data_IF_020827199961
#
_entry.id   IF_020827199961
#
_cell.length_a   1.000
_cell.length_b   1.000
_cell.length_c   1.000
_cell.angle_alpha   90.00
_cell.angle_beta   90.00
_cell.angle_gamma   90.00
#
_symmetry.space_group_name_H-M   'P 1'
#
loop_
_entity.id
_entity.type
_entity.pdbx_description
1 polymer ?
#
# COMPACT_ATOMS: atom_id res chain seq x y z
N UNK A 1 -0.89 20.33 11.02
CA UNK A 1 -1.99 20.59 10.25
C UNK A 1 -3.39 21.43 11.66
N UNK A 2 -3.33 21.56 12.61
CA UNK A 2 -4.28 22.60 13.27
C UNK A 2 -3.03 23.43 13.61
N UNK A 3 -1.71 23.82 13.96
CA UNK A 3 -1.04 24.80 14.44
C UNK A 3 -0.64 25.15 13.35
N UNK A 4 -0.06 24.91 11.67
CA UNK A 4 0.07 24.89 10.14
C UNK A 4 -1.25 26.24 9.94
N UNK A 5 -2.58 26.06 10.35
CA UNK A 5 -3.70 26.85 10.19
C UNK A 5 -3.67 28.01 10.82
N UNK A 6 -2.69 27.74 11.97
CA UNK A 6 -2.86 29.03 12.99
C UNK A 6 -1.70 29.91 12.59
N UNK A 7 -0.46 29.07 12.27
CA UNK A 7 0.29 29.83 11.82
C UNK A 7 0.66 30.92 10.60
N UNK A 8 -0.41 30.48 9.26
CA UNK A 8 -0.63 30.87 8.49
C UNK A 8 0.43 30.69 7.40
N UNK A 9 1.09 29.35 7.70
CA UNK A 9 1.89 28.52 6.37
C UNK A 9 1.34 28.41 5.32
N UNK A 10 1.64 28.33 3.99
CA UNK A 10 1.67 28.28 2.82
C UNK A 10 0.93 26.68 3.08
N UNK A 11 -0.38 26.42 3.05
CA UNK A 11 -0.49 25.32 2.45
C UNK A 11 -0.32 25.12 0.85
N UNK A 12 -0.30 24.64 0.27
CA UNK A 12 0.34 24.61 -1.11
C UNK A 12 -0.85 24.37 -1.61
N UNK A 13 -1.35 25.50 -2.50
CA UNK A 13 -2.64 25.72 -3.44
C UNK A 13 -2.28 24.59 -4.35
N UNK A 14 -3.55 23.68 -4.82
CA UNK A 14 -3.49 22.40 -5.24
C UNK A 14 -4.11 22.61 -6.71
N UNK A 15 -4.03 24.10 -7.69
CA UNK A 15 -3.70 24.32 -8.58
C UNK A 15 -2.47 24.58 -9.51
N UNK A 16 -1.30 24.32 -8.92
CA UNK A 16 -0.01 25.29 -10.02
C UNK A 16 0.85 24.22 -9.65
N UNK A 17 0.56 22.76 -9.83
CA UNK A 17 1.22 21.53 -9.30
C UNK A 17 1.83 20.89 -10.49
N UNK A 18 2.66 20.35 -11.16
CA UNK A 18 3.53 19.67 -12.00
C UNK A 18 2.96 18.63 -12.47
N UNK A 19 2.71 18.35 -13.85
CA UNK A 19 2.26 17.18 -13.98
C UNK A 19 2.86 15.71 -13.67
N UNK A 20 3.77 15.68 -13.34
CA UNK A 20 4.70 15.14 -12.99
C UNK A 20 6.21 15.29 -11.84
N UNK A 21 6.22 14.51 -10.45
CA UNK A 21 7.46 15.22 -9.80
C UNK A 21 7.52 14.04 -8.52
N UNK A 22 8.44 14.33 -8.07
CA UNK A 22 9.01 13.46 -6.98
C UNK A 22 9.07 14.39 -5.93
N UNK A 23 8.38 13.91 -5.11
CA UNK A 23 8.51 14.31 -2.99
C UNK A 23 9.12 14.16 -2.79
N UNK A 24 9.61 15.21 -1.80
CA UNK A 24 11.40 15.51 -1.08
C UNK A 24 10.40 15.49 0.34
N UNK A 25 10.57 14.84 1.74
CA UNK A 25 9.77 15.42 3.04
C UNK A 25 10.88 14.71 3.71
N UNK A 26 10.81 15.55 5.40
CA UNK A 26 11.28 14.78 6.15
C UNK A 26 10.49 13.64 6.90
N UNK A 27 9.46 13.54 6.66
CA UNK A 27 8.29 12.49 6.88
C UNK A 27 7.06 12.89 6.03
N UNK A 28 6.29 11.33 5.47
CA UNK A 28 4.97 11.41 4.72
C UNK A 28 3.93 11.18 5.28
N UNK A 29 3.08 11.36 6.10
CA UNK A 29 1.84 10.90 6.66
C UNK A 29 1.07 9.96 5.70
N UNK A 30 0.38 9.08 6.12
CA UNK A 30 -1.12 9.03 4.96
C UNK A 30 -1.90 10.25 4.56
N UNK A 31 -2.04 10.59 5.74
CA UNK A 31 -2.98 12.18 5.38
C UNK A 31 -2.19 13.45 4.53
N UNK A 32 -1.05 13.29 4.29
CA UNK A 32 -0.42 14.14 3.36
C UNK A 32 0.08 13.58 1.82
N UNK A 33 -0.11 12.16 1.92
CA UNK A 33 0.14 11.29 0.61
C UNK A 33 -1.57 11.51 -0.13
N UNK A 34 -2.49 11.76 0.63
CA UNK A 34 -4.30 11.68 -0.09
C UNK A 34 -4.05 12.89 -0.94
N UNK A 35 -3.71 13.81 -0.48
CA UNK A 35 -3.76 15.43 -1.68
C UNK A 35 -3.41 14.88 -2.81
N UNK A 36 -2.24 14.30 -3.45
CA UNK A 36 -1.65 14.25 -4.41
C UNK A 36 -2.01 12.99 -5.18
N UNK A 37 -2.84 13.16 -6.59
CA UNK A 37 -3.37 12.44 -7.46
C UNK A 37 -2.25 11.59 -8.15
N UNK A 38 -1.93 9.97 -7.73
CA UNK A 38 -1.67 8.89 -8.21
C UNK A 38 -0.52 9.12 -9.39
N UNK A 39 -1.20 9.99 -10.63
CA UNK A 39 -0.60 9.54 -11.86
C UNK A 39 0.90 10.86 -11.73
N UNK A 40 0.43 11.86 -11.23
CA UNK A 40 1.64 12.64 -10.72
C UNK A 40 2.87 12.43 -10.35
N UNK A 41 2.46 11.61 -8.87
CA UNK A 41 3.83 10.90 -8.18
C UNK A 41 4.62 10.21 -9.04
N UNK A 42 6.45 10.89 -9.12
CA UNK A 42 6.87 9.60 -9.90
C UNK A 42 7.96 8.79 -9.06
N UNK A 43 7.71 9.49 -7.48
CA UNK A 43 8.66 8.53 -6.37
C UNK A 43 8.47 9.56 -5.18
N UNK A 44 9.30 9.03 -4.36
CA UNK A 44 9.17 9.81 -2.59
C UNK A 44 10.57 9.28 -2.15
N UNK A 45 11.08 10.78 -1.46
CA UNK A 45 12.26 10.66 -0.67
C UNK A 45 12.52 10.92 0.63
N UNK A 46 12.58 10.19 1.72
CA UNK A 46 11.81 10.43 2.77
C UNK A 46 13.46 10.77 4.29
N UNK A 47 13.78 11.55 4.58
CA UNK A 47 14.75 11.37 5.55
C UNK A 47 14.61 10.82 6.67
N UNK A 48 13.42 10.53 7.67
CA UNK A 48 12.51 9.49 8.04
C UNK A 48 11.89 8.33 7.73
N UNK A 49 12.19 7.60 8.63
CA UNK A 49 11.43 6.15 8.12
C UNK A 49 12.00 5.17 8.06
N UNK A 50 11.08 3.91 8.29
CA UNK A 50 12.17 2.70 7.78
C UNK A 50 11.36 1.74 6.31
N UNK A 51 12.06 0.83 6.07
CA UNK A 51 11.05 -0.02 5.37
C UNK A 51 10.28 -0.51 5.03
N UNK A 52 9.66 -0.16 6.20
CA UNK A 52 8.29 -0.50 7.03
C UNK A 52 7.02 0.46 7.06
N UNK A 53 7.71 1.83 6.94
CA UNK A 53 6.58 3.15 6.72
C UNK A 53 5.59 2.77 5.98
N UNK A 54 4.69 3.66 6.54
CA UNK A 54 3.55 3.84 5.90
C UNK A 54 3.64 4.48 4.31
N UNK A 55 4.84 5.44 3.93
CA UNK A 55 4.62 5.61 2.90
C UNK A 55 5.78 4.98 1.73
N UNK A 56 6.35 4.13 2.30
CA UNK A 56 7.15 2.68 1.57
C UNK A 56 5.95 1.86 0.98
N UNK A 57 5.26 1.31 1.87
CA UNK A 57 3.83 0.70 1.75
C UNK A 57 2.95 1.63 0.21
N UNK A 58 2.80 2.25 0.83
CA UNK A 58 1.81 3.84 -0.02
C UNK A 58 3.21 3.43 -1.66
N UNK A 59 4.41 3.61 -1.44
CA UNK A 59 5.03 3.68 -2.92
C UNK A 59 5.12 2.49 -3.66
N UNK A 60 5.21 1.32 -2.78
CA UNK A 60 4.73 -0.03 -3.51
C UNK A 60 3.45 -0.47 -4.06
N UNK A 61 2.53 -0.01 -3.36
CA UNK A 61 1.08 0.38 -4.18
C UNK A 61 0.62 0.96 -5.46
N UNK A 62 1.08 2.03 -5.09
CA UNK A 62 1.71 3.13 -6.24
C UNK A 62 2.61 2.55 -7.23
N UNK A 63 3.28 1.66 -7.31
CA UNK A 63 4.51 0.88 -8.24
C UNK A 63 5.38 1.71 -8.85
N UNK A 64 5.45 3.17 -7.72
CA UNK A 64 6.56 4.06 -7.71
C UNK A 64 7.76 3.88 -7.18
N UNK A 65 9.01 4.08 -7.06
CA UNK A 65 10.36 4.22 -6.36
C UNK A 65 9.88 4.93 -5.38
N UNK A 66 10.81 4.83 -4.22
CA UNK A 66 10.78 5.53 -3.20
C UNK A 66 12.13 4.89 -2.11
N UNK A 67 12.91 6.12 -1.67
CA UNK A 67 13.73 5.79 -0.62
C UNK A 67 13.59 6.33 0.55
N UNK A 68 14.29 6.17 1.62
CA UNK A 68 13.61 6.20 2.85
C UNK A 68 15.13 6.40 3.51
N UNK A 69 14.81 7.01 4.73
CA UNK A 69 16.06 7.31 5.72
C UNK A 69 17.13 7.88 5.59
N UNK A 70 17.12 8.77 4.44
CA UNK A 70 18.19 9.26 4.09
C UNK A 70 18.62 11.04 4.49
N UNK A 71 19.88 10.61 4.52
CA UNK A 71 20.70 11.73 5.17
C UNK A 71 21.00 13.29 4.05
N UNK A 72 19.85 13.97 4.31
CA UNK A 72 20.13 14.83 3.23
C UNK A 72 19.57 16.01 3.85
N UNK A 73 20.00 17.04 3.72
CA UNK A 73 19.39 18.74 3.88
C UNK A 73 18.39 18.97 3.21
N UNK A 74 17.21 18.74 3.05
CA UNK A 74 16.22 19.50 2.63
C UNK A 74 15.84 20.67 2.36
N UNK A 75 16.35 21.72 3.22
CA UNK A 75 16.38 22.84 2.99
C UNK A 75 17.38 23.52 2.18
N UNK A 76 18.18 22.74 1.80
CA UNK A 76 19.29 23.11 0.31
C UNK A 76 18.50 22.73 -0.88
N UNK A 77 17.49 22.23 -1.20
CA UNK A 77 16.51 21.58 -2.42
C UNK A 77 15.77 22.46 -2.78
N UNK A 78 15.51 22.68 -4.15
CA UNK A 78 15.08 24.09 -4.87
C UNK A 78 13.53 23.11 -5.14
N UNK A 79 12.39 23.62 -5.35
CA UNK A 79 11.51 23.44 -5.80
C UNK A 79 12.04 23.25 -7.41
N UNK A 80 11.36 22.28 -8.39
CA UNK A 80 11.75 22.18 -9.71
C UNK A 80 12.87 21.83 -9.75
N UNK A 81 13.92 21.00 -9.05
CA UNK A 81 15.17 20.58 -8.97
C UNK A 81 15.02 19.23 -9.83
N UNK A 82 16.05 18.85 -10.97
CA UNK A 82 15.84 17.65 -11.60
C UNK A 82 16.49 16.56 -10.87
N UNK A 83 16.08 15.85 -10.24
CA UNK A 83 15.86 14.40 -9.78
C UNK A 83 16.27 12.71 -10.43
N UNK A 84 16.78 12.13 -9.45
CA UNK A 84 16.74 10.61 -9.85
C UNK A 84 16.58 10.04 -9.06
N UNK A 85 15.27 9.07 -8.34
CA UNK A 85 15.38 8.33 -7.57
C UNK A 85 15.26 6.73 -8.17
N UNK A 86 16.52 5.73 -7.55
CA UNK A 86 16.91 4.83 -7.72
C UNK A 86 16.19 4.10 -6.67
N UNK A 87 15.25 3.87 -6.40
CA UNK A 87 14.55 2.47 -5.70
C UNK A 87 15.13 0.99 -5.50
N UNK A 88 16.03 1.01 -6.66
CA UNK A 88 16.48 -0.73 -6.07
C UNK A 88 18.14 -0.35 -5.07
N UNK A 89 18.93 0.17 -5.46
CA UNK A 89 20.47 0.72 -5.48
C UNK A 89 20.07 2.00 -3.94
N UNK A 90 18.95 2.41 -3.63
CA UNK A 90 18.84 3.32 -2.52
C UNK A 90 19.50 4.69 -2.73
N UNK A 91 19.88 5.21 -4.10
CA UNK A 91 20.48 6.07 -4.87
C UNK A 91 19.76 7.26 -4.68
N UNK A 92 19.98 8.69 -4.94
CA UNK A 92 19.36 9.85 -5.35
C UNK A 92 20.85 10.35 -6.00
N UNK A 93 20.28 11.06 -7.08
CA UNK A 93 21.08 12.29 -7.87
C UNK A 93 20.08 13.29 -7.98
N UNK A 94 20.95 14.46 -7.39
CA UNK A 94 20.37 15.74 -7.23
C UNK A 94 20.91 16.43 -8.72
N UNK A 95 20.07 17.49 -9.51
CA UNK A 95 20.62 17.64 -10.50
C UNK A 95 21.66 17.15 -11.44
N UNK A 96 21.11 15.67 -12.11
CA UNK A 96 21.74 14.65 -12.56
C UNK A 96 22.89 15.49 -14.13
N UNK A 97 23.53 14.93 -13.97
CA UNK A 97 23.94 15.54 -15.87
C UNK A 97 23.22 14.27 -16.84
N UNK A 98 23.43 15.27 -18.30
CA UNK A 98 22.60 14.19 -19.39
C UNK A 98 23.20 12.87 -19.34
N UNK A 99 24.55 12.76 -19.02
CA UNK A 99 24.97 11.03 -19.28
C UNK A 99 24.52 9.82 -18.25
N UNK A 100 23.86 11.46 -16.85
CA UNK A 100 23.69 10.23 -15.47
C UNK A 100 21.88 9.91 -16.34
N UNK A 101 21.32 10.79 -16.97
CA UNK A 101 19.83 10.76 -16.98
C UNK A 101 19.62 9.88 -18.30
N UNK A 102 20.49 10.26 -19.43
CA UNK A 102 20.52 8.97 -20.75
C UNK A 102 20.47 7.13 -20.24
N UNK A 103 21.78 7.08 -18.82
CA UNK A 103 21.89 6.19 -18.56
C UNK A 103 20.31 5.58 -18.07
N UNK A 104 19.95 6.34 -17.03
CA UNK A 104 18.53 6.03 -16.39
C UNK A 104 17.73 6.00 -17.41
N UNK A 105 17.51 6.56 -18.27
CA UNK A 105 16.35 6.59 -19.40
C UNK A 105 16.58 5.02 -19.91
N UNK A 106 17.70 4.78 -20.31
CA UNK A 106 18.08 3.59 -20.90
C UNK A 106 17.52 2.14 -19.77
N UNK A 107 17.71 1.99 -18.55
CA UNK A 107 17.55 1.79 -17.72
C UNK A 107 16.22 1.35 -17.32
N UNK A 108 15.27 2.48 -18.00
CA UNK A 108 13.83 2.13 -17.21
C UNK A 108 13.00 1.83 -18.92
N UNK A 109 13.83 1.88 -20.01
CA UNK A 109 13.39 1.48 -21.34
C UNK A 109 14.07 0.01 -21.09
N UNK A 110 14.69 -0.34 -20.58
CA UNK A 110 15.43 -2.01 -20.29
C UNK A 110 14.41 -2.46 -19.83
N UNK A 111 13.84 -2.02 -18.44
CA UNK A 111 13.06 -2.60 -17.33
C UNK A 111 11.48 -2.82 -17.73
N UNK A 112 11.50 -1.72 -18.41
CA UNK A 112 9.98 -1.68 -19.40
C UNK A 112 10.00 -3.42 -20.62
N UNK A 113 10.55 -3.29 -21.14
CA UNK A 113 10.51 -4.11 -22.23
C UNK A 113 10.96 -5.48 -21.53
N UNK A 114 11.34 -6.13 -19.85
CA UNK A 114 11.77 -7.41 -19.22
C UNK A 114 10.01 -7.32 -19.05
N UNK A 115 9.65 -6.23 -18.04
CA UNK A 115 8.18 -6.66 -17.96
C UNK A 115 7.00 -6.68 -19.24
N UNK A 116 7.66 -6.44 -20.31
CA UNK A 116 6.68 -6.52 -21.27
C UNK A 116 6.89 -8.13 -21.61
N UNK A 117 8.42 -8.65 -21.51
CA UNK A 117 9.02 -9.81 -22.17
C UNK A 117 8.31 -11.07 -21.43
N UNK A 118 8.23 -10.55 -19.55
CA UNK A 118 7.73 -11.40 -18.51
C UNK A 118 6.20 -11.81 -18.45
N UNK A 119 5.78 -10.68 -18.77
CA UNK A 119 4.05 -10.63 -18.93
C UNK A 119 3.95 -11.79 -20.44
N UNK A 120 4.28 -12.03 -21.04
CA UNK A 120 4.35 -13.05 -22.25
C UNK A 120 4.47 -14.37 -21.36
N UNK A 121 5.23 -14.29 -20.75
CA UNK A 121 5.46 -16.16 -20.05
C UNK A 121 4.42 -16.80 -19.18
N UNK A 122 3.72 -15.10 -18.18
CA UNK A 122 2.98 -15.79 -17.49
C UNK A 122 1.60 -16.21 -18.03
N UNK A 123 1.27 -16.06 -19.27
CA UNK A 123 0.48 -16.10 -20.61
C UNK A 123 0.32 -18.15 -20.93
N UNK A 124 1.52 -18.62 -21.05
CA UNK A 124 2.34 -19.11 -21.35
C UNK A 124 2.71 -20.37 -20.52
N UNK A 125 2.36 -19.70 -18.82
CA UNK A 125 2.74 -21.13 -17.93
C UNK A 125 2.02 -22.18 -17.91
N UNK A 126 0.93 -22.21 -19.18
CA UNK A 126 0.17 -23.33 -19.26
C UNK A 126 1.30 -24.98 -19.52
N UNK A 127 2.36 -24.99 -19.25
CA UNK A 127 3.34 -26.13 -19.66
C UNK A 127 3.98 -26.89 -18.29
N UNK A 128 3.96 -26.48 -17.22
CA UNK A 128 4.36 -27.15 -16.33
C UNK A 128 3.74 -28.66 -15.84
N UNK A 129 4.04 -29.45 -15.26
CA UNK A 129 3.49 -30.72 -14.89
C UNK A 129 2.65 -30.09 -13.33
N UNK A 130 2.97 -29.79 -12.19
CA UNK A 130 2.17 -29.56 -11.78
C UNK A 130 1.68 -28.44 -11.74
N UNK A 131 -0.01 -28.27 -11.35
CA UNK A 131 -0.23 -26.59 -11.43
C UNK A 131 0.04 -26.30 -10.23
N UNK A 132 0.76 -25.08 -10.10
CA UNK A 132 1.03 -24.25 -8.55
C UNK A 132 0.58 -23.15 -8.91
N UNK A 133 -0.63 -22.31 -7.67
CA UNK A 133 -1.32 -21.55 -8.02
C UNK A 133 -0.11 -19.99 -7.50
N UNK A 134 -0.55 -19.11 -8.22
CA UNK A 134 0.36 -17.83 -8.06
C UNK A 134 -0.92 -16.92 -7.44
N UNK A 135 -1.24 -16.69 -6.24
CA UNK A 135 -1.78 -15.63 -5.98
C UNK A 135 -1.22 -14.47 -5.26
N UNK A 136 -1.94 -13.02 -5.45
CA UNK A 136 -1.62 -11.78 -4.22
C UNK A 136 -2.25 -11.65 -2.80
N UNK A 137 -1.25 -10.83 -2.43
CA UNK A 137 -1.81 -10.78 -0.96
C UNK A 137 -2.10 -9.23 -1.06
N UNK A 138 -3.08 -9.01 -0.24
CA UNK A 138 -3.74 -7.47 -0.22
C UNK A 138 -4.35 -6.98 0.93
N UNK A 139 -4.44 -6.59 1.12
CA UNK A 139 -4.56 -5.25 2.37
C UNK A 139 -6.68 -4.16 1.59
N UNK A 140 -6.04 -4.04 0.23
CA UNK A 140 -7.66 -2.78 -0.54
C UNK A 140 -7.49 -3.45 -1.51
N UNK A 141 -9.07 -2.80 -2.07
CA UNK A 141 -9.36 -3.48 -3.71
C UNK A 141 -8.77 -2.52 -4.49
N UNK A 142 -8.08 -1.83 -4.38
CA UNK A 142 -7.22 -1.43 -5.62
C UNK A 142 -5.73 -2.40 -5.97
N UNK A 143 -5.60 -2.73 -5.04
CA UNK A 143 -4.48 -4.28 -5.14
C UNK A 143 -4.45 -5.14 -5.95
N UNK A 144 -5.84 -5.79 -5.42
CA UNK A 144 -6.69 -7.04 -5.61
C UNK A 144 -6.75 -6.42 -7.70
N UNK A 145 -7.45 -5.29 -7.75
CA UNK A 145 -7.05 -5.23 -9.43
C UNK A 145 -6.08 -5.31 -10.09
N UNK A 146 -4.81 -4.67 -9.69
CA UNK A 146 -3.20 -4.85 -9.63
C UNK A 146 -3.02 -6.73 -9.96
N UNK A 147 -3.05 -7.18 -8.89
CA UNK A 147 -3.16 -8.81 -9.15
C UNK A 147 -3.48 -9.26 -9.73
N UNK A 148 -5.30 -8.64 -10.66
CA UNK A 148 -5.23 -9.33 -12.03
C UNK A 148 -4.95 -9.13 -13.47
N UNK A 149 -4.33 -7.21 -13.28
CA UNK A 149 -3.84 -6.70 -14.28
C UNK A 149 -2.24 -7.62 -14.30
N UNK A 150 -2.18 -8.46 -13.58
CA UNK A 150 -0.84 -9.33 -13.36
C UNK A 150 -0.83 -11.07 -13.64
N UNK A 151 -1.72 -10.91 -13.80
CA UNK A 151 -3.09 -12.61 -14.22
C UNK A 151 -2.51 -13.20 -12.85
N UNK A 152 -3.05 -13.09 -11.70
CA UNK A 152 -3.09 -13.89 -10.58
C UNK A 152 -3.89 -14.83 -10.37
N UNK A 153 -3.94 -15.72 -10.46
CA UNK A 153 -4.60 -16.97 -10.04
C UNK A 153 -5.90 -16.94 -8.91
N UNK A 154 -5.50 -15.82 -7.89
CA UNK A 154 -6.61 -15.22 -7.32
C UNK A 154 -5.67 -14.56 -6.03
N UNK A 155 -6.72 -14.52 -4.67
CA UNK A 155 -6.06 -13.51 -3.60
C UNK A 155 -6.20 -14.77 -2.59
N UNK A 156 -4.47 -14.80 -2.15
CA UNK A 156 -4.01 -15.56 -1.23
C UNK A 156 -3.93 -15.48 0.17
N UNK A 157 -4.00 -14.16 0.56
CA UNK A 157 -3.91 -13.64 1.52
C UNK A 157 -5.13 -12.19 1.45
N UNK A 158 -6.31 -11.87 2.31
CA UNK A 158 -6.75 -10.66 2.48
C UNK A 158 -6.59 -10.28 3.89
N UNK A 159 -5.40 -9.40 4.02
CA UNK A 159 -5.51 -8.73 5.40
C UNK A 159 -6.63 -7.84 5.46
N UNK A 160 -6.93 -7.78 6.43
CA UNK A 160 -8.30 -7.46 7.01
C UNK A 160 -8.25 -6.38 7.85
N UNK A 161 -7.10 -5.91 8.91
CA UNK A 161 -6.59 -5.00 9.47
C UNK A 161 -6.48 -3.46 8.78
N UNK A 162 -6.30 -3.52 7.32
CA UNK A 162 -6.97 -1.57 7.08
C UNK A 162 -8.19 -1.50 7.31
N UNK A 163 -8.83 -2.59 7.28
CA UNK A 163 -10.45 -1.64 7.48
C UNK A 163 -10.84 -1.40 8.95
N UNK A 164 -9.82 -1.32 9.75
CA UNK A 164 -9.82 -0.82 11.48
C UNK A 164 -8.73 -0.18 11.60
N UNK A 165 -7.46 0.08 11.04
CA UNK A 165 -6.62 0.75 11.24
C UNK A 165 -6.84 2.00 10.78
N UNK A 166 -6.33 3.02 11.21
CA UNK A 166 -6.40 4.90 10.75
C UNK A 166 -7.97 5.42 10.83
N UNK A 167 -8.70 4.48 11.63
CA UNK A 167 -10.19 5.00 12.25
C UNK A 167 -10.38 5.34 13.80
N UNK A 168 -11.27 5.47 14.21
CA UNK A 168 -11.63 5.94 15.77
C UNK A 168 -12.78 5.38 16.40
N UNK A 169 -13.16 4.12 15.15
CA UNK A 169 -14.46 2.76 15.52
C UNK A 169 -13.81 2.14 14.87
N UNK A 170 -14.46 0.85 15.23
CA UNK A 170 -14.63 -0.85 14.77
C UNK A 170 -15.60 -0.34 13.44
N UNK A 171 -15.43 -0.21 12.11
CA UNK A 171 -16.12 -1.00 10.92
C UNK A 171 -16.80 -2.06 10.99
N UNK A 172 -18.58 -1.03 11.24
CA UNK A 172 -19.62 -2.20 10.90
C UNK A 172 -19.63 -3.48 9.86
N UNK A 173 -20.53 -4.40 10.34
CA UNK A 173 -20.78 -5.69 9.63
C UNK A 173 -21.38 -5.24 7.96
N UNK A 174 -21.68 -3.70 7.65
CA UNK A 174 -22.21 -3.52 6.23
C UNK A 174 -21.23 -2.80 5.78
N UNK A 175 -20.08 -1.87 5.89
CA UNK A 175 -18.72 -1.84 5.75
C UNK A 175 -17.97 -2.73 5.52
N UNK A 176 -18.05 -3.86 6.11
CA UNK A 176 -16.84 -4.95 6.27
C UNK A 176 -17.88 -5.83 4.87
N UNK A 177 -19.06 -6.10 4.87
CA UNK A 177 -19.66 -6.81 3.57
C UNK A 177 -19.54 -6.23 2.47
N UNK A 178 -19.62 -4.79 2.73
CA UNK A 178 -19.64 -3.89 0.89
C UNK A 178 -18.04 -3.93 0.99
N UNK A 179 -16.70 -3.83 0.76
CA UNK A 179 -15.25 -4.58 0.92
C UNK A 179 -15.62 -6.05 0.50
N UNK A 180 -15.76 -6.89 1.27
CA UNK A 180 -16.04 -8.19 1.16
C UNK A 180 -16.68 -8.74 -0.44
N UNK A 181 -17.59 -8.17 -0.87
CA UNK A 181 -18.85 -8.50 -1.85
C UNK A 181 -18.11 -7.52 -3.01
N UNK A 182 -17.38 -6.22 -2.89
CA UNK A 182 -16.44 -6.16 -4.04
C UNK A 182 -15.65 -6.51 -4.34
N UNK A 183 -14.95 -7.43 -3.22
CA UNK A 183 -13.43 -8.25 -3.72
C UNK A 183 -13.92 -9.58 -4.69
N UNK A 184 -15.12 -9.91 -3.86
CA UNK A 184 -16.01 -11.06 -4.16
C UNK A 184 -16.48 -11.14 -6.20
N UNK A 185 -17.25 -9.81 -6.61
CA UNK A 185 -17.61 -9.07 -7.87
C UNK A 185 -15.97 -8.91 -8.49
N UNK A 186 -15.33 -8.24 -8.06
CA UNK A 186 -13.80 -8.17 -8.85
C UNK A 186 -13.12 -9.27 -9.36
N UNK A 187 -13.38 -10.71 -8.42
CA UNK A 187 -12.16 -11.94 -9.02
C UNK A 187 -13.13 -12.61 -9.31
N UNK A 188 -14.52 -12.40 -9.79
CA UNK A 188 -15.24 -12.98 -10.72
C UNK A 188 -14.98 -14.97 -10.88
N UNK A 189 -14.98 -15.11 -9.48
CA UNK A 189 -15.06 -16.71 -9.19
C UNK A 189 -14.00 -17.14 -8.82
N UNK A 190 -12.57 -16.39 -8.91
CA UNK A 190 -11.10 -16.47 -8.36
C UNK A 190 -11.41 -16.95 -6.77
N UNK A 191 -10.52 -17.88 -6.60
CA UNK A 191 -10.19 -18.55 -4.77
C UNK A 191 -10.07 -16.69 -4.01
N UNK A 192 -10.49 -16.44 -3.27
CA UNK A 192 -10.10 -15.24 -1.90
C UNK A 192 -9.76 -16.05 -0.78
N UNK A 193 -8.81 -15.77 0.09
CA UNK A 193 -8.59 -16.32 1.16
C UNK A 193 -8.84 -14.91 1.97
N UNK A 194 -9.66 -14.99 3.01
CA UNK A 194 -9.92 -14.00 3.84
C UNK A 194 -9.22 -14.23 4.97
N UNK A 195 -8.18 -13.44 5.20
CA UNK A 195 -7.44 -13.73 7.20
C UNK A 195 -8.55 -12.88 7.93
N UNK A 196 -9.23 -13.39 8.95
CA UNK A 196 -10.06 -12.35 10.10
C UNK A 196 -8.98 -11.48 11.05
N UNK A 197 -9.44 -10.80 11.72
CA UNK A 197 -8.73 -9.37 11.95
C UNK A 197 -7.56 -10.28 13.01
N UNK A 198 -6.40 -9.84 12.68
CA UNK A 198 -5.00 -9.72 13.24
C UNK A 198 -4.23 -8.57 13.82
N UNK A 199 -4.92 -7.73 14.76
CA UNK A 199 -4.89 -6.76 15.69
C UNK A 199 -3.85 -7.18 17.04
N UNK A 200 -3.43 -6.32 17.64
CA UNK A 200 -2.37 -6.51 18.57
C UNK A 200 -1.08 -6.65 18.26
N UNK A 201 0.08 -6.87 18.85
CA UNK A 201 1.49 -6.47 18.81
C UNK A 201 2.12 -5.16 18.65
N UNK A 202 2.50 -5.24 17.51
CA UNK A 202 2.92 -4.05 16.55
C UNK A 202 1.56 -3.13 16.06
N UNK A 203 1.07 -3.67 15.95
CA UNK A 203 -1.02 -3.03 15.42
C UNK A 203 -1.78 -2.46 16.55
N UNK A 204 -1.46 -1.50 16.83
CA UNK A 204 -2.44 -0.61 17.95
C UNK A 204 -3.21 0.47 16.94
N UNK A 205 -4.75 0.53 17.39
CA UNK A 205 -5.15 1.83 17.43
C UNK A 205 -6.00 2.10 18.57
N UNK A 206 -5.79 3.20 18.47
CA UNK A 206 -6.23 3.36 20.19
C UNK A 206 -7.59 3.70 20.72
N UNK A 207 -8.46 3.24 19.77
CA UNK A 207 -9.99 2.65 20.25
C UNK A 207 -10.33 1.47 20.30
N UNK A 208 -9.22 0.73 20.27
CA UNK A 208 -9.60 -1.03 20.48
C UNK A 208 -9.20 -1.07 21.56
N UNK A 209 -8.52 -0.53 22.51
CA UNK A 209 -8.51 -0.64 24.01
C UNK A 209 -7.26 -2.01 24.28
N UNK A 210 -6.27 -2.15 23.48
CA UNK A 210 -5.57 -3.60 23.77
C UNK A 210 -4.66 -2.79 24.59
N UNK A 211 -4.40 -3.80 26.16
CA UNK A 211 -3.50 -3.03 27.09
C UNK A 211 -1.97 -3.24 26.55
N UNK A 212 -1.13 -2.67 27.48
CA UNK A 212 0.48 -2.74 26.85
C UNK A 212 0.33 -3.73 27.41
N UNK A 213 1.63 -4.78 26.98
CA UNK A 213 2.15 -5.78 27.51
C UNK A 213 3.33 -6.01 26.97
N UNK A 214 4.37 -7.21 28.09
CA UNK A 214 6.16 -6.67 27.66
C UNK A 214 6.24 -7.47 26.73
N UNK A 215 5.30 -8.60 26.39
CA UNK A 215 5.76 -9.34 24.65
C UNK A 215 4.62 -9.39 24.58
N UNK A 216 4.06 -8.26 23.19
CA UNK A 216 2.86 -8.29 22.31
C UNK A 216 2.87 -8.93 21.30
N UNK A 217 3.64 -9.78 21.03
CA UNK A 217 4.17 -10.67 19.88
C UNK A 217 3.67 -12.25 20.50
N UNK A 218 4.16 -12.38 21.67
CA UNK A 218 3.44 -13.19 22.42
C UNK A 218 1.86 -13.57 23.00
N UNK A 219 1.44 -11.92 22.90
CA UNK A 219 0.15 -12.01 23.63
C UNK A 219 -1.40 -11.84 23.27
N UNK A 220 -1.83 -11.16 23.64
CA UNK A 220 -3.31 -10.47 23.03
C UNK A 220 -4.00 -9.99 21.92
N UNK A 221 -3.37 -10.89 21.00
CA UNK A 221 -3.59 -10.30 19.61
C UNK A 221 -4.30 -11.72 18.91
N UNK A 222 -4.68 -11.52 17.56
CA UNK A 222 -5.29 -11.91 16.30
C UNK A 222 -6.76 -12.61 16.91
N UNK A 223 -6.59 -14.20 16.95
CA UNK A 223 -7.89 -14.78 17.23
C UNK A 223 -8.22 -14.79 18.66
N UNK A 224 -7.13 -14.64 19.61
CA UNK A 224 -7.21 -14.41 21.41
C UNK A 224 -8.31 -13.17 21.66
N UNK A 225 -7.58 -12.53 21.08
CA UNK A 225 -8.61 -10.75 21.08
C UNK A 225 -9.84 -10.92 20.32
N UNK A 226 -10.00 -12.08 18.94
CA UNK A 226 -11.23 -11.88 18.68
C UNK A 226 -12.06 -12.64 19.07
N UNK A 227 -12.22 -14.02 20.03
CA UNK A 227 -12.48 -14.76 20.80
C UNK A 227 -13.13 -13.92 22.49
N UNK A 228 -11.91 -13.31 22.96
CA UNK A 228 -12.64 -12.30 23.91
C UNK A 228 -13.75 -11.18 23.60
N UNK A 229 -13.58 -10.65 22.34
CA UNK A 229 -14.58 -9.98 21.70
C UNK A 229 -15.11 -10.48 20.80
N UNK A 230 -15.90 -11.06 21.17
CA UNK A 230 -16.72 -11.97 20.06
C UNK A 230 -18.13 -11.12 19.32
N UNK A 231 -17.78 -10.11 20.05
CA UNK A 231 -19.00 -8.89 19.25
C UNK A 231 -18.12 -8.36 17.39
N UNK A 232 -17.56 -8.25 17.73
CA UNK A 232 -16.25 -7.47 16.54
C UNK A 232 -16.07 -8.65 16.02
N UNK A 233 -15.90 -9.95 16.48
CA UNK A 233 -15.64 -11.44 15.54
C UNK A 233 -16.61 -11.93 14.61
N UNK A 234 -18.07 -11.75 15.47
CA UNK A 234 -19.08 -12.37 15.21
C UNK A 234 -19.87 -11.30 13.83
N UNK A 235 -19.38 -9.68 13.68
CA UNK A 235 -19.92 -9.01 12.88
C UNK A 235 -18.71 -9.15 11.23
N UNK A 236 -17.57 -9.81 11.72
CA UNK A 236 -16.82 -9.87 10.74
C UNK A 236 -17.16 -11.05 10.11
N UNK A 237 -17.03 -11.98 10.77
CA UNK A 237 -17.70 -13.90 10.47
C UNK A 237 -19.38 -13.40 9.28
N UNK A 238 -20.21 -12.71 9.95
CA UNK A 238 -21.04 -12.55 8.70
C UNK A 238 -21.16 -11.38 7.85
N UNK A 239 -20.01 -10.71 7.97
CA UNK A 239 -19.77 -10.04 6.64
C UNK A 239 -19.73 -10.78 5.66
N UNK A 240 -18.54 -11.60 6.15
CA UNK A 240 -17.86 -12.79 5.11
C UNK A 240 -18.57 -13.83 4.45
N UNK A 241 -19.69 -14.28 5.37
CA UNK A 241 -20.38 -15.41 5.67
C UNK A 241 -21.64 -14.96 4.09
N UNK A 242 -22.31 -13.99 4.19
CA UNK A 242 -23.27 -13.36 3.76
C UNK A 242 -23.00 -12.65 2.35
N UNK A 243 -21.84 -12.41 2.14
CA UNK A 243 -20.68 -12.15 0.27
C UNK A 243 -20.80 -13.72 -0.36
N UNK A 244 -20.99 -14.93 0.07
CA UNK A 244 -21.35 -16.10 -0.43
C UNK A 244 -22.57 -16.07 -1.24
N UNK A 245 -23.40 -15.71 -0.77
CA UNK A 245 -24.74 -15.54 -1.19
C UNK A 245 -24.18 -14.31 -2.83
N UNK A 246 -23.50 -13.90 -3.27
CA UNK A 246 -23.48 -13.23 -4.43
C UNK A 246 -22.10 -13.64 -4.78
N UNK A 247 -21.40 -14.57 -4.41
CA UNK A 247 -20.55 -15.64 -5.38
C UNK A 247 -21.45 -15.88 -7.32
N UNK A 248 -20.99 -15.66 -7.94
CA UNK A 248 -21.51 -16.04 -9.93
C UNK A 248 -21.86 -17.60 -9.85
N UNK A 249 -22.77 -18.06 -9.83
CA UNK A 249 -22.74 -19.60 -10.57
C UNK A 249 -21.49 -20.27 -11.36
#
# INVERSE_FOLDING_TARGET
MLLDCLANETIVELSDRPQKMIIVADELTPADTIVYKPEQLQGFITCRGGVTSHSVILAKELGIPAVVGVTMDIDSLTDGQSMIVDGDSGVIYVDPDEQCIARYQQLIAQLARRKAALRRFVMAAATAPTKVAVCANITALSEAQNALEQCADGIGLVRTEFLYMNRDRFPDEEEQFHFYKSLALLMAGKEIVIRTLDIGGDKQAGYIGIPAEENPFLGYRAVRYCLDNKHIFRQQLRAIVRRLGVWPD
#
